data_IF_029503151870
#
_entry.id   IF_029503151870
#
_cell.length_a   1.000
_cell.length_b   1.000
_cell.length_c   1.000
_cell.angle_alpha   90.00
_cell.angle_beta   90.00
_cell.angle_gamma   90.00
#
_symmetry.space_group_name_H-M   'P 1'
#
loop_
_entity.id
_entity.type
_entity.pdbx_description
1 polymer ?
#
# COMPACT_ATOMS: atom_id res chain seq x y z
N UNK A 1 -19.07 -7.18 4.08
CA UNK A 1 -18.09 -7.08 5.09
C UNK A 1 -17.16 -6.00 5.46
N UNK A 2 -16.62 -4.95 6.25
CA UNK A 2 -16.31 -3.94 6.43
C UNK A 2 -14.32 -3.88 6.08
N UNK A 3 -14.20 -5.04 5.46
CA UNK A 3 -12.52 -5.59 5.68
C UNK A 3 -12.36 -5.60 4.00
N UNK A 4 -11.37 -5.16 3.49
CA UNK A 4 -10.42 -5.79 2.33
C UNK A 4 -9.23 -6.27 2.58
N UNK A 5 -8.38 -7.46 2.41
CA UNK A 5 -7.41 -7.79 2.76
C UNK A 5 -6.44 -7.63 1.05
N UNK A 6 -5.27 -7.27 1.91
CA UNK A 6 -4.79 -7.30 0.09
C UNK A 6 -3.33 -8.47 0.65
N UNK A 7 -2.85 -8.92 -0.17
CA UNK A 7 -1.35 -9.47 -0.45
C UNK A 7 -0.58 -9.68 -1.47
N UNK A 8 1.23 -9.09 -1.23
CA UNK A 8 1.88 -8.27 -2.21
C UNK A 8 2.98 -8.20 -1.78
N UNK A 9 3.81 -7.00 -2.24
CA UNK A 9 4.82 -6.61 -2.47
C UNK A 9 5.20 -5.55 -2.46
N UNK A 10 5.71 -4.96 -1.25
CA UNK A 10 6.09 -3.30 -1.61
C UNK A 10 7.23 -2.76 -2.54
N UNK A 11 7.25 -2.14 -3.53
CA UNK A 11 8.33 -1.83 -4.54
C UNK A 11 8.44 -0.51 -3.99
N UNK A 12 9.62 0.36 -2.94
CA UNK A 12 9.53 1.59 -2.29
C UNK A 12 11.07 1.92 -2.55
N UNK A 13 11.23 3.68 -2.80
CA UNK A 13 11.92 4.37 -3.18
C UNK A 13 11.95 5.32 -1.78
N UNK A 14 13.21 5.07 -1.40
CA UNK A 14 13.32 5.92 -0.01
C UNK A 14 14.26 7.11 -0.01
N UNK A 15 13.91 8.29 0.99
CA UNK A 15 14.94 9.22 0.83
C UNK A 15 15.50 9.16 2.46
N UNK A 16 16.73 9.54 2.19
CA UNK A 16 17.07 9.55 4.06
C UNK A 16 17.21 11.44 3.91
N UNK A 17 16.59 11.98 5.35
CA UNK A 17 16.24 13.01 5.58
C UNK A 17 17.38 13.38 6.56
N UNK A 18 17.12 14.68 7.36
CA UNK A 18 17.66 14.91 8.31
C UNK A 18 17.11 14.07 9.67
N UNK A 19 15.93 14.10 10.06
CA UNK A 19 14.88 13.02 10.49
C UNK A 19 14.56 11.91 10.36
N UNK A 20 15.86 11.04 9.65
CA UNK A 20 15.64 9.85 9.17
C UNK A 20 15.41 9.52 8.31
N UNK A 21 14.84 8.01 7.47
CA UNK A 21 14.26 7.30 5.87
C UNK A 21 13.07 7.66 6.15
N UNK A 22 12.25 8.28 4.45
CA UNK A 22 11.55 8.71 4.51
C UNK A 22 10.58 7.29 3.19
N UNK A 23 9.50 7.60 3.02
CA UNK A 23 9.21 7.08 1.64
C UNK A 23 8.78 7.97 0.84
N UNK A 24 10.02 8.06 -0.46
CA UNK A 24 9.82 9.06 -1.36
C UNK A 24 8.85 8.46 -2.09
N UNK A 25 8.13 7.35 -2.37
CA UNK A 25 7.34 6.37 -3.27
C UNK A 25 7.30 5.11 -3.02
N UNK A 26 5.88 4.87 -3.48
CA UNK A 26 5.70 3.29 -3.16
C UNK A 26 4.47 2.85 -4.02
N UNK A 27 4.77 1.81 -4.70
CA UNK A 27 4.08 0.80 -5.33
C UNK A 27 3.92 -0.16 -4.22
N UNK A 28 2.64 -0.58 -4.03
CA UNK A 28 1.80 -1.79 -3.84
C UNK A 28 1.16 -2.73 -4.95
N UNK A 29 2.69 -3.79 -5.42
CA UNK A 29 2.24 -4.54 -6.22
C UNK A 29 1.37 -5.91 -6.08
N UNK A 30 0.25 -5.79 -6.39
CA UNK A 30 -0.89 -6.42 -5.92
C UNK A 30 -0.65 -7.96 -6.43
N UNK A 31 -0.87 -9.15 -5.45
CA UNK A 31 -0.54 -10.76 -5.63
C UNK A 31 -1.89 -11.28 -5.96
N UNK A 32 -3.27 -11.25 -5.02
CA UNK A 32 -3.85 -11.49 -4.31
C UNK A 32 -5.13 -10.17 -3.23
N UNK A 33 -6.04 -10.65 -2.85
CA UNK A 33 -7.26 -9.46 -2.65
C UNK A 33 -8.36 -10.40 -2.22
N UNK A 34 -8.88 -10.23 -0.77
CA UNK A 34 -9.57 -10.63 -0.22
C UNK A 34 -11.11 -9.89 0.15
N UNK A 35 -12.71 -9.80 0.67
CA UNK A 35 -13.52 -9.26 1.26
C UNK A 35 -13.89 -8.06 0.67
N UNK A 36 -14.42 -7.29 1.10
CA UNK A 36 -15.25 -6.36 0.08
C UNK A 36 -14.50 -5.00 -0.64
N UNK A 37 -14.85 -4.99 -1.68
CA UNK A 37 -13.92 -4.30 -3.01
C UNK A 37 -14.56 -2.59 -2.50
N UNK A 38 -15.61 -2.42 -2.19
CA UNK A 38 -16.24 -1.20 -1.82
C UNK A 38 -15.51 -0.24 -0.70
N UNK A 39 -14.50 -1.00 -0.04
CA UNK A 39 -13.78 -0.62 0.82
C UNK A 39 -12.89 0.46 -0.10
N UNK A 40 -11.97 0.03 -0.88
CA UNK A 40 -10.64 0.98 -1.90
C UNK A 40 -11.71 1.49 -2.72
N UNK A 41 -13.01 2.30 -2.86
CA UNK A 41 -13.68 2.90 -4.22
C UNK A 41 -13.35 4.56 -3.47
N UNK A 42 -12.29 5.16 -3.97
CA UNK A 42 -12.79 6.78 -4.08
C UNK A 42 -14.13 6.97 -4.25
N UNK A 43 -14.32 8.33 -3.29
CA UNK A 43 -15.60 8.73 -3.37
C UNK A 43 -15.30 10.36 -4.62
#
# INVERSE_FOLDING_TARGET
>A
GSNFIVGGRYEDRLVRTEHGWRIAHRDLVRMWSEGNPEVTRRS
#
